data_IF_530262676518
#
_entry.id   IF_530262676518
#
_cell.length_a   1.000
_cell.length_b   1.000
_cell.length_c   1.000
_cell.angle_alpha   90.00
_cell.angle_beta   90.00
_cell.angle_gamma   90.00
#
_symmetry.space_group_name_H-M   'P 1'
#
loop_
_entity.id
_entity.type
_entity.pdbx_description
1 polymer ?
#
# COMPACT_ATOMS: atom_id res chain seq x y z
N UNK A 1 8.91 7.77 -25.50
CA UNK A 1 8.83 6.88 -24.22
C UNK A 1 7.07 6.94 -23.87
N UNK A 2 6.33 5.86 -22.96
CA UNK A 2 5.21 5.39 -22.77
C UNK A 2 5.05 7.39 -22.18
N UNK A 3 3.65 7.74 -22.41
CA UNK A 3 3.00 8.51 -21.48
C UNK A 3 2.65 8.20 -20.02
N UNK A 4 2.57 9.19 -19.17
CA UNK A 4 2.63 8.99 -18.09
C UNK A 4 1.21 8.64 -17.92
N UNK A 5 0.17 7.96 -17.25
CA UNK A 5 -1.05 8.03 -17.08
C UNK A 5 -1.38 8.81 -15.72
N UNK A 6 -2.23 9.78 -16.25
CA UNK A 6 -2.47 10.46 -14.87
C UNK A 6 -4.24 10.31 -14.29
N UNK A 7 -4.60 9.99 -13.41
CA UNK A 7 -6.18 10.35 -12.76
C UNK A 7 -5.54 11.60 -12.07
N UNK A 8 -6.54 12.57 -12.57
CA UNK A 8 -6.78 14.20 -12.17
C UNK A 8 -8.24 13.46 -11.26
N UNK A 9 -7.62 14.32 -10.11
CA UNK A 9 -9.13 14.56 -9.01
C UNK A 9 -8.89 15.98 -8.41
N UNK A 10 -10.60 16.77 -8.33
CA UNK A 10 -10.77 17.73 -8.29
C UNK A 10 -11.71 18.12 -7.41
N UNK A 11 -11.79 19.23 -7.03
CA UNK A 11 -13.10 19.78 -6.29
C UNK A 11 -14.09 20.98 -6.77
N UNK A 12 -13.45 21.42 -7.91
CA UNK A 12 -14.34 22.23 -8.60
C UNK A 12 -14.47 21.12 -10.34
N UNK A 13 -14.57 21.22 -11.18
CA UNK A 13 -15.37 20.35 -12.45
C UNK A 13 -15.07 21.52 -13.45
N UNK A 14 -14.71 23.08 -13.41
CA UNK A 14 -14.49 23.33 -14.58
C UNK A 14 -13.32 23.80 -14.41
N UNK A 15 -12.63 24.01 -12.81
CA UNK A 15 -11.00 23.76 -13.08
C UNK A 15 -10.34 22.74 -13.39
N UNK A 16 -10.55 21.11 -12.89
CA UNK A 16 -10.88 19.79 -13.34
C UNK A 16 -10.52 19.51 -15.06
N UNK A 17 -11.63 20.44 -15.80
CA UNK A 17 -11.85 20.30 -16.67
C UNK A 17 -10.45 21.66 -17.76
N UNK A 18 -10.20 22.62 -17.31
CA UNK A 18 -9.08 23.60 -17.95
C UNK A 18 -7.80 22.50 -17.25
N UNK A 19 -7.50 21.87 -16.32
CA UNK A 19 -5.85 21.38 -15.53
C UNK A 19 -6.13 20.25 -16.65
N UNK A 20 -6.72 19.33 -16.96
CA UNK A 20 -7.11 18.25 -18.00
C UNK A 20 -6.85 18.72 -19.21
N UNK A 21 -7.34 19.62 -20.09
CA UNK A 21 -6.87 20.47 -21.21
C UNK A 21 -5.73 20.70 -21.22
N UNK A 22 -4.89 21.36 -20.43
CA UNK A 22 -3.50 21.57 -19.69
C UNK A 22 -2.68 20.56 -20.49
N UNK A 23 -3.03 19.62 -19.25
CA UNK A 23 -1.93 18.59 -19.29
C UNK A 23 -2.03 17.60 -20.21
N UNK A 24 -3.12 17.27 -20.92
CA UNK A 24 -3.03 16.96 -22.47
C UNK A 24 -2.15 17.49 -23.39
N UNK A 25 -2.18 18.96 -23.45
CA UNK A 25 -1.60 19.92 -24.33
C UNK A 25 -0.12 19.39 -24.29
N UNK A 26 0.16 19.82 -22.61
CA UNK A 26 1.76 19.42 -22.72
C UNK A 26 2.40 17.88 -22.78
N UNK A 27 1.08 16.59 -22.99
CA UNK A 27 1.29 15.54 -23.96
C UNK A 27 1.44 14.47 -22.88
N UNK A 28 0.90 14.53 -21.41
CA UNK A 28 0.64 13.77 -20.38
C UNK A 28 -1.12 12.94 -20.95
N UNK A 29 -1.36 11.41 -20.83
CA UNK A 29 -2.23 10.89 -20.89
C UNK A 29 -3.28 11.19 -19.04
N UNK A 30 -4.31 12.36 -19.62
CA UNK A 30 -5.63 11.79 -18.52
C UNK A 30 -6.58 10.62 -18.31
N UNK A 31 -6.08 9.89 -17.80
CA UNK A 31 -7.47 8.28 -18.25
C UNK A 31 -8.28 8.76 -17.14
N UNK A 32 -8.60 9.41 -16.13
CA UNK A 32 -9.39 9.80 -15.28
C UNK A 32 -9.64 11.26 -14.48
N UNK A 33 -10.32 12.34 -14.63
CA UNK A 33 -10.59 13.07 -14.64
C UNK A 33 -12.17 12.87 -13.27
N UNK A 34 -11.96 13.00 -11.94
CA UNK A 34 -13.05 12.75 -10.80
C UNK A 34 -13.49 13.76 -9.83
N UNK A 35 -14.73 14.30 -9.48
CA UNK A 35 -14.77 14.85 -8.71
C UNK A 35 -14.78 14.54 -7.25
N UNK A 36 -14.10 15.21 -5.88
CA UNK A 36 -14.07 14.61 -4.44
C UNK A 36 -15.05 14.27 -4.09
N UNK A 37 -16.30 14.42 -4.35
CA UNK A 37 -17.92 14.01 -4.08
C UNK A 37 -18.15 12.82 -4.81
N UNK A 38 -17.70 12.31 -5.57
CA UNK A 38 -17.97 10.72 -6.48
C UNK A 38 -16.86 9.59 -6.27
N UNK A 39 -15.71 10.05 -5.34
CA UNK A 39 -14.40 9.48 -5.15
C UNK A 39 -15.26 7.83 -4.89
N UNK A 40 -16.15 7.93 -4.27
CA UNK A 40 -16.34 6.71 -3.43
C UNK A 40 -17.38 5.68 -4.42
N UNK A 41 -17.94 6.27 -5.34
CA UNK A 41 -19.05 5.43 -6.02
C UNK A 41 -17.83 5.05 -7.23
N UNK A 42 -16.73 5.13 -7.59
CA UNK A 42 -16.13 4.24 -8.83
C UNK A 42 -15.06 3.38 -8.59
N UNK A 43 -15.25 2.23 -9.09
CA UNK A 43 -14.31 0.94 -8.75
C UNK A 43 -13.24 1.40 -9.58
N UNK A 44 -12.03 2.14 -9.24
CA UNK A 44 -11.35 2.95 -9.83
C UNK A 44 -9.64 1.87 -10.36
N UNK A 45 -9.88 0.50 -9.64
CA UNK A 45 -8.88 -0.32 -9.98
C UNK A 45 -8.44 -0.45 -11.38
N UNK A 46 -9.56 -0.11 -12.11
CA UNK A 46 -9.58 -0.72 -13.54
C UNK A 46 -9.15 0.55 -14.21
N UNK A 47 -8.69 1.82 -13.48
CA UNK A 47 -7.84 2.80 -14.21
C UNK A 47 -6.04 2.30 -13.65
N UNK A 48 -5.72 2.14 -15.70
CA UNK A 48 -4.56 2.44 -15.58
C UNK A 48 -3.68 3.25 -14.78
N UNK A 49 -4.01 4.38 -14.35
CA UNK A 49 -2.97 5.08 -13.65
C UNK A 49 -1.70 5.06 -13.04
N UNK A 50 -1.03 6.09 -13.69
CA UNK A 50 0.71 5.97 -13.22
C UNK A 50 0.69 6.76 -11.72
N UNK A 51 -0.06 8.11 -11.69
CA UNK A 51 0.14 8.79 -10.68
C UNK A 51 -1.58 9.84 -10.62
N UNK A 52 -2.11 10.26 -9.26
CA UNK A 52 -2.54 10.53 -8.86
C UNK A 52 -2.15 12.23 -8.70
N UNK A 53 -3.34 12.70 -9.29
CA UNK A 53 -2.95 14.51 -8.84
C UNK A 53 -4.54 14.80 -8.21
N UNK A 54 -3.99 15.04 -7.16
CA UNK A 54 -5.32 15.72 -6.20
C UNK A 54 -5.25 17.59 -6.28
N UNK A 55 -6.22 18.15 -6.82
CA UNK A 55 -6.48 19.37 -7.02
C UNK A 55 -6.81 20.49 -5.81
N UNK A 56 -6.73 20.84 -4.58
CA UNK A 56 -8.10 21.18 -3.48
C UNK A 56 -7.22 22.28 -3.01
N UNK A 57 -8.64 23.31 -3.17
CA UNK A 57 -8.53 24.55 -2.49
C UNK A 57 -8.65 24.55 -1.02
N UNK A 58 -9.06 23.70 -0.67
CA UNK A 58 -8.48 23.51 0.79
C UNK A 58 -8.45 21.63 1.34
N UNK A 59 -7.54 21.56 1.33
CA UNK A 59 -6.91 20.07 1.46
C UNK A 59 -7.49 19.90 2.88
N UNK A 60 -7.99 18.41 3.34
CA UNK A 60 -8.49 18.12 4.54
C UNK A 60 -7.92 16.73 3.78
N UNK A 61 -7.63 16.18 5.74
CA UNK A 61 -6.42 15.06 6.10
C UNK A 61 -7.08 14.21 5.40
N UNK A 62 -8.71 13.96 5.92
CA UNK A 62 -9.54 12.33 5.90
C UNK A 62 -9.55 11.90 4.59
N UNK A 63 -10.22 13.34 3.69
CA UNK A 63 -10.04 13.55 1.89
C UNK A 63 -8.79 12.58 1.10
N UNK A 64 -7.61 13.16 1.77
CA UNK A 64 -6.24 12.65 1.49
C UNK A 64 -5.61 11.63 1.66
N UNK A 65 -6.34 10.97 3.51
CA UNK A 65 -6.16 9.45 3.10
C UNK A 65 -6.94 8.79 2.89
N UNK A 66 -8.18 9.23 2.87
CA UNK A 66 -8.84 7.99 1.96
C UNK A 66 -8.60 8.15 0.43
N UNK A 67 -8.23 8.55 -0.14
CA UNK A 67 -7.26 8.63 -1.75
C UNK A 67 -6.35 7.69 -1.65
N UNK A 68 -5.77 8.04 -0.83
CA UNK A 68 -4.04 7.72 -0.47
C UNK A 68 -4.46 5.79 -0.60
N UNK A 69 -5.25 5.54 0.46
CA UNK A 69 -5.42 4.29 0.81
C UNK A 69 -6.12 3.48 0.12
N UNK A 70 -7.44 4.20 -1.09
CA UNK A 70 -8.11 3.93 -1.97
C UNK A 70 -7.10 2.91 -3.39
N UNK A 71 -6.51 3.88 -3.87
CA UNK A 71 -5.76 3.99 -5.22
C UNK A 71 -4.24 3.10 -4.89
N UNK A 72 -3.76 3.29 -3.62
CA UNK A 72 -2.17 2.64 -3.80
C UNK A 72 -0.84 3.30 -4.67
N UNK A 73 -1.39 4.49 -5.24
CA UNK A 73 -0.35 4.83 -6.32
C UNK A 73 0.26 6.25 -5.56
N UNK A 74 1.17 6.91 -6.65
CA UNK A 74 1.64 7.89 -6.37
C UNK A 74 0.67 9.26 -6.27
N UNK A 75 1.27 9.40 -4.98
CA UNK A 75 -0.21 11.01 -5.05
C UNK A 75 0.75 12.00 -4.93
N UNK A 76 0.20 12.93 -6.04
CA UNK A 76 0.70 14.61 -5.91
C UNK A 76 -0.47 15.10 -5.48
N UNK A 77 -0.41 16.43 -4.25
CA UNK A 77 -1.08 17.32 -3.98
C UNK A 77 -1.12 19.09 -4.36
N UNK A 78 -1.74 19.47 -5.44
CA UNK A 78 -2.30 20.73 -5.66
C UNK A 78 -2.34 21.37 -4.58
N UNK A 79 -2.43 22.79 -4.26
CA UNK A 79 -3.13 23.60 -3.40
C UNK A 79 -2.55 24.93 -3.42
N UNK A 80 -3.85 26.39 -3.34
CA UNK A 80 -2.94 27.32 -2.92
C UNK A 80 -2.80 27.60 -1.46
N UNK A 81 -3.26 26.87 -0.55
CA UNK A 81 -2.62 26.39 1.24
C UNK A 81 -1.36 26.40 1.12
N UNK A 82 -0.58 27.77 2.02
CA UNK A 82 0.37 28.15 2.37
C UNK A 82 0.63 27.50 3.76
N UNK A 83 -0.14 26.70 4.68
CA UNK A 83 -0.47 26.55 6.00
C UNK A 83 0.21 25.60 6.31
N UNK A 84 1.39 25.80 7.50
CA UNK A 84 2.59 24.56 7.96
C UNK A 84 1.33 23.46 8.65
N UNK A 85 0.41 23.77 8.84
CA UNK A 85 -0.08 22.63 9.42
C UNK A 85 -0.86 21.89 8.43
N UNK A 86 -1.40 22.34 7.85
CA UNK A 86 -2.33 21.77 6.57
C UNK A 86 -1.03 21.10 5.31
N UNK A 87 0.02 21.86 5.33
CA UNK A 87 1.30 20.94 4.67
C UNK A 87 2.20 19.36 5.41
N UNK A 88 2.12 19.71 6.88
CA UNK A 88 1.99 18.43 7.92
C UNK A 88 1.25 17.46 7.65
N UNK A 89 -0.40 17.90 7.74
CA UNK A 89 -1.57 16.88 7.62
C UNK A 89 -1.25 16.04 6.32
N UNK A 90 -1.26 16.86 4.99
CA UNK A 90 -1.03 16.56 4.04
C UNK A 90 0.37 15.06 3.87
N UNK A 91 1.31 15.70 3.84
CA UNK A 91 2.20 14.51 4.51
C UNK A 91 2.14 12.86 4.89
N UNK A 92 1.52 13.65 6.72
CA UNK A 92 1.43 12.51 7.30
C UNK A 92 0.38 11.37 6.82
N UNK A 93 -0.96 11.82 5.53
CA UNK A 93 -1.89 11.38 4.99
C UNK A 93 -1.53 10.78 4.12
N UNK A 94 0.09 10.72 3.60
CA UNK A 94 0.82 10.08 2.31
C UNK A 94 0.84 10.12 1.11
N UNK A 95 0.77 11.97 1.18
CA UNK A 95 0.98 12.39 -0.31
C UNK A 95 2.64 12.52 -0.60
N UNK A 96 2.74 11.88 -1.55
CA UNK A 96 4.27 12.16 -2.41
C UNK A 96 4.72 13.51 -2.50
N UNK A 97 4.03 14.02 -2.81
CA UNK A 97 4.38 15.70 -3.21
C UNK A 97 2.97 16.58 -2.88
N UNK A 98 3.77 17.78 -2.12
CA UNK A 98 2.56 18.85 -1.78
C UNK A 98 3.25 20.04 -2.64
N UNK A 99 2.63 20.75 -3.55
CA UNK A 99 3.06 21.84 -4.07
C UNK A 99 2.28 23.22 -3.65
N UNK A 100 2.45 24.19 -3.77
CA UNK A 100 2.44 25.51 -3.43
C UNK A 100 2.13 26.03 -4.65
N UNK A 101 1.11 26.98 -5.28
CA UNK A 101 0.78 27.71 -6.37
C UNK A 101 0.39 27.19 -7.76
N UNK A 102 -0.17 25.64 -7.94
CA UNK A 102 -1.06 25.26 -8.54
C UNK A 102 0.04 24.63 -10.10
N UNK A 103 -0.46 24.21 -10.77
CA UNK A 103 -0.39 22.91 -11.44
C UNK A 103 1.03 23.94 -12.98
N UNK A 104 2.37 24.27 -12.52
CA UNK A 104 3.02 24.54 -13.34
C UNK A 104 3.69 23.02 -14.70
N UNK A 105 3.11 22.65 -15.45
CA UNK A 105 3.44 21.95 -16.61
C UNK A 105 4.93 21.73 -16.70
N UNK A 106 5.92 22.78 -17.21
CA UNK A 106 7.03 22.45 -17.38
C UNK A 106 8.15 21.64 -15.95
N UNK A 107 7.49 21.55 -14.66
CA UNK A 107 7.92 21.19 -13.70
C UNK A 107 7.35 20.24 -13.16
N UNK A 108 6.41 20.16 -14.01
CA UNK A 108 5.32 18.53 -13.67
C UNK A 108 5.61 16.90 -13.66
N UNK A 109 6.39 17.19 -15.05
CA UNK A 109 6.94 15.73 -15.26
C UNK A 109 7.94 15.78 -14.53
N UNK A 110 9.16 16.33 -14.24
CA UNK A 110 10.28 16.14 -13.07
C UNK A 110 9.66 15.80 -11.67
N UNK A 111 8.20 16.38 -11.16
CA UNK A 111 7.78 16.35 -9.79
C UNK A 111 7.11 14.75 -9.90
N UNK A 112 6.56 14.37 -11.00
CA UNK A 112 5.90 13.05 -11.47
C UNK A 112 6.41 12.33 -10.99
N UNK A 113 7.96 12.09 -11.90
CA UNK A 113 9.43 11.20 -11.77
C UNK A 113 9.66 10.98 -10.41
N UNK A 114 9.53 12.38 -9.79
CA UNK A 114 10.65 11.99 -8.49
C UNK A 114 8.86 11.36 -7.29
N UNK A 115 7.89 12.13 -7.62
CA UNK A 115 6.59 11.29 -6.88
C UNK A 115 6.68 9.88 -7.12
N UNK A 116 6.68 8.98 -8.46
CA UNK A 116 6.87 7.95 -8.85
C UNK A 116 7.99 7.15 -7.93
N UNK A 117 9.33 7.41 -8.22
CA UNK A 117 10.57 6.62 -7.09
C UNK A 117 10.36 6.33 -6.06
N UNK A 118 10.03 7.85 -5.23
CA UNK A 118 9.46 8.23 -3.90
C UNK A 118 8.19 6.99 -3.20
N UNK A 119 7.51 6.54 -3.97
CA UNK A 119 6.53 6.08 -3.31
C UNK A 119 6.73 4.50 -3.84
N UNK A 120 7.99 4.35 -4.88
CA UNK A 120 8.22 2.76 -4.72
C UNK A 120 9.17 2.84 -3.46
N UNK A 121 10.19 3.86 -3.35
CA UNK A 121 11.08 3.34 -2.48
C UNK A 121 10.49 3.13 -1.24
N UNK A 122 9.01 3.90 -0.60
CA UNK A 122 8.10 3.93 0.48
C UNK A 122 7.44 2.08 0.62
N UNK A 123 6.91 1.88 -0.49
CA UNK A 123 6.34 0.67 -1.03
C UNK A 123 7.29 -0.29 -0.63
N UNK A 124 8.51 -0.24 -0.85
CA UNK A 124 9.54 -1.19 -0.49
C UNK A 124 10.01 -1.21 0.92
N UNK A 125 10.43 -0.43 1.67
CA UNK A 125 10.12 -0.16 2.92
C UNK A 125 9.14 -0.76 3.59
N UNK A 126 7.51 -0.75 3.52
CA UNK A 126 7.20 -0.73 4.08
C UNK A 126 6.61 -2.95 3.64
N UNK A 127 7.46 -3.11 2.49
CA UNK A 127 7.14 -4.52 1.95
C UNK A 127 8.45 -5.53 3.27
N UNK A 128 9.72 -4.94 2.71
CA UNK A 128 10.58 -4.81 3.63
C UNK A 128 10.60 -5.40 5.59
N UNK A 129 9.83 -4.47 5.91
CA UNK A 129 9.56 -3.95 7.28
C UNK A 129 8.09 -5.16 7.56
N UNK A 130 7.34 -5.46 6.46
CA UNK A 130 6.32 -6.55 6.75
C UNK A 130 7.27 -7.86 6.52
N UNK A 131 7.94 -8.36 5.79
CA UNK A 131 8.43 -9.29 5.83
C UNK A 131 9.62 -9.65 6.96
N UNK A 132 10.37 -8.49 7.49
CA UNK A 132 10.68 -8.78 8.86
C UNK A 132 10.18 -8.93 9.83
N UNK A 133 8.82 -8.51 9.84
CA UNK A 133 8.07 -8.93 11.26
C UNK A 133 6.99 -10.24 11.00
N UNK A 134 6.58 -11.08 9.80
CA UNK A 134 6.71 -12.16 9.59
C UNK A 134 7.73 -12.70 9.54
N UNK A 135 8.99 -12.72 9.53
CA UNK A 135 9.89 -13.50 9.67
C UNK A 135 9.92 -13.88 11.43
N UNK A 136 9.79 -12.43 12.17
CA UNK A 136 10.04 -12.52 14.09
C UNK A 136 8.87 -13.24 14.06
N UNK A 137 7.57 -12.99 13.51
CA UNK A 137 6.22 -13.89 14.29
C UNK A 137 6.69 -15.81 13.63
N UNK A 138 7.11 -15.64 12.69
CA UNK A 138 7.29 -17.23 12.09
C UNK A 138 8.30 -17.90 13.04
N UNK A 139 8.88 -17.42 13.65
CA UNK A 139 10.17 -17.75 14.37
C UNK A 139 9.94 -18.10 15.96
N UNK A 140 8.79 -17.52 16.59
CA UNK A 140 7.29 -17.56 17.64
C UNK A 140 7.21 -19.35 17.76
N UNK A 141 6.22 -19.16 16.31
CA UNK A 141 5.91 -20.37 15.70
C UNK A 141 5.96 -21.42 15.62
N UNK A 142 7.36 -21.45 14.93
CA UNK A 142 8.17 -22.85 14.86
C UNK A 142 8.95 -23.43 15.74
N UNK A 143 9.68 -22.20 16.72
CA UNK A 143 9.95 -23.07 18.19
C UNK A 143 8.72 -23.69 18.93
N UNK A 144 7.09 -22.74 19.25
CA UNK A 144 6.01 -23.79 19.58
C UNK A 144 5.53 -24.68 18.84
N UNK A 145 6.11 -25.13 17.58
CA UNK A 145 5.70 -26.31 16.70
C UNK A 145 6.72 -27.53 17.12
N UNK A 146 7.92 -26.94 16.75
CA UNK A 146 9.00 -28.25 17.21
C UNK A 146 8.71 -28.58 18.95
N UNK A 147 8.44 -27.85 19.70
CA UNK A 147 8.08 -28.62 21.26
C UNK A 147 7.42 -29.14 20.70
N UNK A 148 6.25 -28.76 20.43
CA UNK A 148 4.68 -29.81 19.70
C UNK A 148 5.13 -31.12 19.16
N UNK A 149 5.64 -31.29 18.41
CA UNK A 149 6.59 -32.31 17.47
C UNK A 149 7.28 -33.05 18.51
N UNK A 150 8.23 -32.93 19.30
CA UNK A 150 8.96 -33.23 20.57
C UNK A 150 8.03 -33.99 21.59
N UNK A 151 7.09 -33.23 21.72
CA UNK A 151 6.80 -34.10 22.71
C UNK A 151 5.28 -35.32 22.01
N UNK A 152 4.50 -34.81 20.80
CA UNK A 152 3.87 -36.01 20.60
C UNK A 152 4.75 -37.14 19.65
N UNK A 153 5.79 -37.26 19.30
CA UNK A 153 6.86 -37.89 18.60
C UNK A 153 7.26 -38.14 19.05
N UNK A 154 8.08 -37.95 20.38
CA UNK A 154 9.12 -38.16 21.35
C UNK A 154 10.28 -38.01 20.60
N UNK A 155 10.75 -37.13 19.87
CA UNK A 155 11.59 -36.84 19.18
C UNK A 155 12.32 -35.74 19.21
N UNK A 156 13.67 -35.45 19.38
CA UNK A 156 14.71 -34.39 20.11
C UNK A 156 15.10 -33.73 18.49
N UNK A 157 14.99 -31.81 19.25
CA UNK A 157 15.09 -31.00 18.46
C UNK A 157 15.20 -31.02 16.93
N UNK A 158 16.36 -31.20 16.70
CA UNK A 158 17.09 -31.57 15.52
C UNK A 158 15.78 -32.35 14.71
N UNK A 159 15.58 -33.52 14.87
CA UNK A 159 14.43 -34.12 14.37
C UNK A 159 12.98 -33.27 13.78
N UNK A 160 12.99 -32.98 14.98
CA UNK A 160 11.51 -31.96 15.08
C UNK A 160 11.73 -31.07 13.84
N UNK A 161 12.34 -30.52 13.80
CA UNK A 161 13.02 -29.09 13.32
C UNK A 161 13.16 -29.63 11.46
N UNK A 162 13.60 -30.86 11.29
CA UNK A 162 14.19 -31.66 9.97
C UNK A 162 12.32 -31.72 9.54
N UNK A 163 11.57 -32.64 10.22
CA UNK A 163 10.27 -33.19 9.95
C UNK A 163 9.33 -32.01 9.78
N UNK A 164 9.59 -30.91 10.09
CA UNK A 164 8.24 -29.82 10.44
C UNK A 164 9.12 -29.00 8.78
N UNK A 165 10.42 -29.07 8.36
CA UNK A 165 10.73 -28.43 7.43
C UNK A 165 9.95 -29.36 5.91
N UNK A 166 10.15 -30.71 6.02
CA UNK A 166 10.31 -31.99 4.91
C UNK A 166 8.53 -31.36 4.98
N UNK A 167 7.87 -31.20 5.48
CA UNK A 167 6.09 -31.25 5.91
C UNK A 167 5.99 -29.53 5.15
N UNK A 168 7.05 -28.70 5.46
CA UNK A 168 6.60 -27.77 5.09
C UNK A 168 6.81 -27.44 3.09
N UNK A 169 8.14 -28.28 3.34
CA UNK A 169 8.16 -28.27 1.67
C UNK A 169 7.21 -29.52 0.51
N UNK A 170 6.49 -30.48 1.46
CA UNK A 170 5.93 -31.17 0.90
C UNK A 170 4.35 -30.58 0.35
N UNK A 171 4.35 -29.50 1.47
CA UNK A 171 3.08 -28.42 1.40
C UNK A 171 3.50 -27.78 -0.08
N UNK A 172 3.95 -26.93 -0.25
CA UNK A 172 4.51 -26.06 -0.89
C UNK A 172 4.57 -24.74 -0.15
N UNK A 173 4.24 -24.72 1.01
CA UNK A 173 4.37 -23.43 2.63
C UNK A 173 5.72 -23.17 2.89
N UNK A 174 5.31 -21.92 3.86
CA UNK A 174 7.04 -21.42 4.27
C UNK A 174 6.86 -22.48 5.83
N UNK A 175 8.06 -22.19 5.89
CA UNK A 175 7.92 -23.32 7.68
C UNK A 175 6.94 -21.78 9.13
N UNK A 176 7.01 -21.20 8.88
CA UNK A 176 6.03 -20.05 9.23
C UNK A 176 4.84 -20.58 9.33
N UNK A 177 4.15 -20.70 8.10
CA UNK A 177 2.83 -21.38 8.06
C UNK A 177 2.14 -22.48 8.39
N UNK A 178 3.50 -23.76 7.64
CA UNK A 178 2.93 -24.78 8.64
C UNK A 178 3.43 -25.22 9.88
N UNK A 179 3.94 -24.64 10.73
CA UNK A 179 4.07 -24.38 11.89
C UNK A 179 2.17 -23.14 12.66
N UNK A 180 1.93 -22.55 11.95
CA UNK A 180 0.45 -21.67 12.55
C UNK A 180 -0.45 -22.94 12.13
N UNK A 181 -0.51 -23.88 11.12
CA UNK A 181 -1.42 -24.86 11.03
C UNK A 181 -1.12 -26.22 12.10
N UNK A 182 0.12 -26.39 12.11
CA UNK A 182 -0.03 -27.01 13.42
C UNK A 182 -0.48 -26.56 14.55
N UNK A 183 -0.51 -25.54 15.00
CA UNK A 183 -0.52 -25.12 16.46
C UNK A 183 -2.41 -25.29 16.60
N UNK A 184 -2.39 -24.69 15.35
CA UNK A 184 -4.42 -24.72 15.29
C UNK A 184 -4.85 -25.95 15.43
N UNK A 185 -4.50 -26.78 14.39
CA UNK A 185 -4.87 -28.10 14.42
C UNK A 185 -4.49 -28.57 15.82
N UNK A 186 -3.82 -28.75 16.46
CA UNK A 186 -3.50 -29.22 17.92
C UNK A 186 -4.52 -28.67 18.78
N UNK A 187 -4.51 -27.08 18.97
CA UNK A 187 -5.81 -26.37 19.41
C UNK A 187 -6.95 -26.86 19.38
N UNK A 188 -7.15 -27.23 17.82
CA UNK A 188 -9.26 -27.77 17.72
C UNK A 188 -9.03 -28.75 18.28
N UNK A 189 -8.13 -29.98 18.02
CA UNK A 189 -8.54 -31.53 18.86
C UNK A 189 -8.37 -31.27 20.26
N UNK A 190 -7.68 -30.30 20.88
CA UNK A 190 -7.99 -30.28 22.66
C UNK A 190 -9.01 -29.63 23.23
N UNK A 191 -9.38 -28.75 22.06
CA UNK A 191 -10.69 -28.19 22.37
C UNK A 191 -11.55 -29.18 22.56
N UNK A 192 -12.10 -29.95 21.48
CA UNK A 192 -12.86 -31.51 21.43
C UNK A 192 -12.74 -32.39 22.76
N UNK A 193 -11.91 -31.81 23.51
CA UNK A 193 -11.69 -32.98 24.85
C UNK A 193 -11.99 -32.53 25.86
N UNK A 194 -12.55 -31.15 25.96
CA UNK A 194 -13.10 -30.57 26.83
C UNK A 194 -14.65 -29.53 27.27
N UNK A 195 -15.46 -30.38 26.72
CA UNK A 195 -16.55 -30.71 26.35
C UNK A 195 -17.04 -31.94 27.12
#
# INVERSE_FOLDING_TARGET
MSKLKIALIDDDIERASFIRSSLIEHGFEVVACLIIDHLNSTDLQQLHADVILLDMDHPHRDIIESCVSQFDLPTVLFTKNSQKDTIKSAIQAGVTAYIVDGIDPEKLESILEISIEQFKKHKKLLKDLNETKCKLADRKDIEKAKVMLMHLHQIEEEKAFSLLRKNAMSHRMTMGEMARKLIEAQALLQSQFKE
#
